data_IF_403847215094
#
_entry.id   IF_403847215094
#
_cell.length_a   1.000
_cell.length_b   1.000
_cell.length_c   1.000
_cell.angle_alpha   90.00
_cell.angle_beta   90.00
_cell.angle_gamma   90.00
#
_symmetry.space_group_name_H-M   'P 1'
#
loop_
_entity.id
_entity.type
_entity.pdbx_description
1 polymer ?
#
# COMPACT_ATOMS: atom_id res chain seq x y z
N UNK A 1 -13.83 18.13 -8.23
CA UNK A 1 -12.37 17.29 -7.88
C UNK A 1 -12.58 17.10 -6.63
N UNK A 2 -11.16 16.66 -6.56
CA UNK A 2 -11.10 16.01 -5.09
C UNK A 2 -11.16 17.14 -4.29
N UNK A 3 -11.02 18.80 -4.64
CA UNK A 3 -11.20 19.83 -3.47
C UNK A 3 -12.64 20.28 -3.32
N UNK A 4 -13.36 19.39 -3.85
CA UNK A 4 -15.11 19.35 -3.55
C UNK A 4 -15.68 18.67 -2.05
N UNK A 5 -14.60 17.91 -1.83
CA UNK A 5 -15.02 16.51 -0.80
C UNK A 5 -15.12 17.44 0.44
N UNK A 6 -15.83 16.68 1.57
CA UNK A 6 -15.09 16.98 3.30
C UNK A 6 -13.87 16.26 3.27
N UNK A 7 -13.57 16.60 4.26
CA UNK A 7 -11.97 16.48 4.72
C UNK A 7 -12.41 15.09 5.54
N UNK A 8 -13.50 14.51 5.58
CA UNK A 8 -13.91 12.98 5.76
C UNK A 8 -14.21 12.07 4.50
N UNK A 9 -14.43 12.95 3.84
CA UNK A 9 -14.39 11.67 2.40
C UNK A 9 -12.95 11.76 1.72
N UNK A 10 -12.19 13.07 2.20
CA UNK A 10 -10.89 13.46 1.32
C UNK A 10 -10.43 12.15 2.05
N UNK A 11 -10.39 11.50 3.42
CA UNK A 11 -9.39 10.98 4.14
C UNK A 11 -10.13 9.40 3.61
N UNK A 12 -11.67 9.07 3.36
CA UNK A 12 -11.86 7.72 2.95
C UNK A 12 -11.43 7.63 0.99
N UNK A 13 -10.99 8.98 0.87
CA UNK A 13 -10.71 8.42 -0.66
C UNK A 13 -9.29 8.12 -0.54
N UNK A 14 -8.11 9.10 0.39
CA UNK A 14 -6.82 8.45 0.34
C UNK A 14 -6.75 6.96 1.30
N UNK A 15 -7.62 6.61 2.19
CA UNK A 15 -7.49 5.19 2.44
C UNK A 15 -7.92 4.10 1.24
N UNK A 16 -9.06 4.43 0.71
CA UNK A 16 -9.45 3.24 -0.36
C UNK A 16 -8.37 3.04 -1.56
N UNK A 17 -7.58 4.38 -1.84
CA UNK A 17 -6.55 4.37 -2.72
C UNK A 17 -5.29 3.45 -2.58
N UNK A 18 -5.27 3.47 -1.14
CA UNK A 18 -3.90 2.85 -0.51
C UNK A 18 -4.41 1.53 -0.77
N UNK A 19 -5.69 1.16 -0.16
CA UNK A 19 -6.42 -0.33 -0.02
C UNK A 19 -6.35 -0.50 -1.71
N UNK A 20 -7.06 0.06 -2.49
CA UNK A 20 -7.06 -0.26 -4.44
C UNK A 20 -5.43 -0.35 -4.55
N UNK A 21 -4.38 -0.02 -4.27
CA UNK A 21 -3.12 -0.54 -4.64
C UNK A 21 -2.49 -1.41 -3.56
N UNK A 22 -2.71 -1.79 -2.66
CA UNK A 22 -2.14 -2.85 -1.58
C UNK A 22 -2.95 -4.12 -1.96
N UNK A 23 -4.24 -4.13 -2.51
CA UNK A 23 -4.65 -5.63 -3.50
C UNK A 23 -3.77 -5.84 -4.48
N UNK A 24 -3.03 -4.87 -5.14
CA UNK A 24 -1.71 -5.50 -5.77
C UNK A 24 -1.08 -6.19 -5.16
N UNK A 25 -0.38 -7.44 -5.69
CA UNK A 25 1.33 -8.08 -5.28
C UNK A 25 1.69 -8.73 -5.92
N UNK A 26 3.14 -8.84 -6.55
CA UNK A 26 3.71 -9.52 -7.28
C UNK A 26 3.67 -10.92 -7.11
N UNK A 27 3.31 -11.40 -8.23
CA UNK A 27 3.25 -12.81 -8.46
C UNK A 27 4.85 -13.48 -9.06
N UNK A 28 4.93 -14.97 -8.49
CA UNK A 28 6.00 -15.50 -8.44
C UNK A 28 6.15 -16.01 -9.97
N UNK A 29 5.06 -16.05 -10.79
CA UNK A 29 5.10 -16.31 -12.42
C UNK A 29 5.04 -15.89 -12.94
N UNK A 30 5.25 -14.33 -12.61
CA UNK A 30 5.25 -13.01 -12.99
C UNK A 30 6.15 -12.23 -13.43
N UNK A 31 7.38 -12.80 -12.50
CA UNK A 31 8.41 -12.38 -12.03
C UNK A 31 9.75 -12.00 -13.66
N UNK A 32 9.42 -12.97 -14.23
CA UNK A 32 10.13 -12.16 -15.17
C UNK A 32 9.27 -11.21 -16.35
N UNK A 33 7.84 -10.93 -16.11
CA UNK A 33 7.66 -9.27 -17.15
C UNK A 33 7.45 -8.55 -15.97
N UNK A 34 7.67 -8.19 -14.59
CA UNK A 34 7.67 -7.39 -13.72
C UNK A 34 8.91 -6.83 -13.12
N UNK A 35 10.01 -7.83 -12.86
CA UNK A 35 11.24 -7.35 -12.79
C UNK A 35 11.21 -7.51 -11.01
N UNK A 36 9.99 -7.90 -10.62
CA UNK A 36 9.66 -7.58 -9.12
C UNK A 36 9.23 -9.12 -8.09
N UNK A 37 10.22 -9.80 -7.60
CA UNK A 37 10.49 -10.71 -6.56
C UNK A 37 9.01 -11.07 -6.25
N UNK A 38 8.37 -12.39 -6.77
CA UNK A 38 6.89 -12.99 -6.10
C UNK A 38 6.94 -12.90 -4.26
N UNK A 39 6.01 -12.65 -4.27
CA UNK A 39 4.87 -12.49 -2.68
C UNK A 39 4.25 -13.73 -2.39
N UNK A 40 4.26 -14.34 -1.08
CA UNK A 40 3.63 -14.93 -0.63
C UNK A 40 2.71 -14.20 1.20
N UNK A 41 2.09 -13.81 1.09
CA UNK A 41 0.84 -13.45 1.95
C UNK A 41 0.08 -14.12 2.58
N UNK A 42 0.63 -14.73 3.88
CA UNK A 42 -0.11 -15.70 4.76
C UNK A 42 -1.87 -14.74 5.16
N UNK A 43 -2.88 -15.39 5.39
CA UNK A 43 -4.05 -14.98 5.73
C UNK A 43 -4.11 -14.21 6.92
N UNK A 44 -3.70 -14.27 7.76
CA UNK A 44 -3.43 -13.58 8.73
C UNK A 44 -2.67 -12.49 9.03
N UNK A 45 -1.51 -12.45 8.26
CA UNK A 45 -1.02 -10.79 7.70
C UNK A 45 -2.06 -10.35 6.93
N UNK A 46 -2.67 -10.71 6.05
CA UNK A 46 -3.71 -9.95 5.68
C UNK A 46 -4.43 -9.50 6.13
N UNK A 47 -5.58 -9.95 6.78
CA UNK A 47 -6.18 -9.22 7.09
C UNK A 47 -5.69 -8.37 8.31
N UNK A 48 -4.54 -8.86 9.45
CA UNK A 48 -4.02 -7.72 10.26
C UNK A 48 -3.19 -6.45 9.31
N UNK A 49 -2.62 -6.78 8.01
CA UNK A 49 -2.36 -5.44 6.97
C UNK A 49 -3.76 -4.78 6.59
N UNK A 50 -4.68 -5.15 6.17
CA UNK A 50 -5.75 -4.47 6.17
C UNK A 50 -6.66 -3.65 7.24
N UNK A 51 -6.44 -4.77 8.68
CA UNK A 51 -6.99 -3.47 9.84
C UNK A 51 -6.35 -2.58 10.28
N UNK A 52 -4.88 -2.43 10.23
CA UNK A 52 -4.10 -1.33 10.57
C UNK A 52 -4.55 -0.04 9.27
N UNK A 53 -4.96 -0.36 7.98
CA UNK A 53 -4.75 0.24 7.02
C UNK A 53 -6.20 0.85 7.11
N UNK A 54 -7.42 0.28 7.09
CA UNK A 54 -8.68 0.56 7.89
C UNK A 54 -8.60 1.67 8.64
N UNK A 55 -8.04 1.25 10.23
CA UNK A 55 -8.01 1.78 11.21
C UNK A 55 -6.65 3.31 11.47
N UNK A 56 -5.86 3.57 10.22
CA UNK A 56 -5.07 4.72 9.87
C UNK A 56 -3.97 4.69 10.32
N UNK A 57 -3.30 3.81 11.13
CA UNK A 57 -2.36 3.68 11.46
C UNK A 57 -1.01 4.11 10.32
N UNK A 58 -1.50 3.88 8.93
CA UNK A 58 -0.26 4.34 8.09
C UNK A 58 -1.00 5.41 7.28
N UNK A 59 -1.61 6.27 7.50
CA UNK A 59 -1.97 7.37 6.50
C UNK A 59 -1.26 8.73 6.59
N UNK A 60 -0.01 8.24 7.02
CA UNK A 60 1.25 9.11 7.01
C UNK A 60 2.11 8.45 6.40
N UNK A 61 1.92 7.21 5.32
CA UNK A 61 2.69 6.47 3.84
C UNK A 61 2.04 7.07 2.85
N UNK A 62 2.95 7.20 2.06
CA UNK A 62 2.19 8.14 0.33
C UNK A 62 1.74 6.71 -0.24
N UNK A 63 1.01 6.91 -1.23
CA UNK A 63 -0.23 5.59 -1.77
C UNK A 63 0.70 4.96 -2.54
N UNK A 64 1.98 5.28 -3.44
CA UNK A 64 3.08 4.65 -4.25
C UNK A 64 3.76 3.22 -3.25
N UNK A 65 3.51 3.90 -1.84
CA UNK A 65 4.52 2.69 -1.17
C UNK A 65 3.45 0.89 -0.97
N UNK A 66 2.63 1.58 -1.44
CA UNK A 66 1.10 0.35 -1.44
C UNK A 66 1.75 -0.63 -2.26
N UNK A 67 1.66 -0.43 -3.73
CA UNK A 67 2.17 -0.70 -5.15
C UNK A 67 2.57 -1.69 -5.18
N UNK A 68 2.10 -2.74 -5.54
CA UNK A 68 3.05 -4.13 -5.70
C UNK A 68 4.37 -4.31 -4.71
N UNK A 69 3.75 -4.95 -3.38
CA UNK A 69 3.96 -4.97 -2.35
C UNK A 69 3.37 -6.19 -1.89
N UNK A 70 3.98 -6.84 -0.77
CA UNK A 70 3.52 -8.45 0.08
C UNK A 70 2.98 -7.69 1.01
N UNK A 71 3.15 -8.37 2.56
CA UNK A 71 2.88 -7.39 3.80
C UNK A 71 2.58 -6.26 3.98
N UNK A 72 2.46 -5.56 4.74
CA UNK A 72 2.24 -4.18 5.21
C UNK A 72 3.59 -3.49 5.57
N UNK A 73 4.77 -4.56 6.07
CA UNK A 73 6.24 -3.92 6.46
C UNK A 73 6.86 -3.73 5.15
N UNK A 74 5.90 -4.31 3.83
CA UNK A 74 7.28 -4.25 2.74
C UNK A 74 6.66 -2.92 1.98
N UNK A 75 5.49 -2.36 2.59
CA UNK A 75 4.33 -0.81 2.10
C UNK A 75 5.74 0.10 3.21
N UNK A 76 5.72 0.12 4.05
CA UNK A 76 6.55 0.39 5.29
C UNK A 76 8.29 0.85 4.72
N UNK A 77 8.53 0.04 4.48
CA UNK A 77 10.17 -0.41 3.79
C UNK A 77 9.83 0.38 2.74
N UNK A 78 9.29 0.02 1.43
CA UNK A 78 9.09 0.95 0.67
C UNK A 78 9.03 2.42 0.83
N UNK A 79 7.76 2.90 1.52
CA UNK A 79 7.73 4.51 1.77
C UNK A 79 9.51 5.09 2.66
N UNK A 80 10.04 4.26 3.40
CA UNK A 80 11.46 4.91 3.83
C UNK A 80 12.46 5.04 2.57
N UNK A 81 12.16 4.09 1.41
CA UNK A 81 12.95 4.21 0.47
C UNK A 81 12.14 5.59 -0.34
N UNK A 82 11.34 5.85 -0.38
CA UNK A 82 10.71 6.85 -1.36
C UNK A 82 11.16 8.18 -0.86
N UNK A 83 11.52 7.96 0.64
CA UNK A 83 11.36 9.23 1.42
C UNK A 83 13.13 9.74 1.32
N UNK A 84 13.87 8.32 1.46
CA UNK A 84 15.55 8.90 1.17
C UNK A 84 15.64 9.14 -0.09
N UNK A 85 14.97 8.57 -1.53
CA UNK A 85 15.51 9.13 -2.58
C UNK A 85 14.91 10.14 -3.28
N UNK A 86 13.78 10.98 -1.95
CA UNK A 86 13.03 12.43 -2.38
C UNK A 86 14.19 13.57 -1.76
N UNK A 87 14.65 13.30 -0.72
CA UNK A 87 15.97 14.03 -0.26
C UNK A 87 17.10 14.53 -0.71
#
# INVERSE_FOLDING_TARGET
GMDELSEEDKLIVSRARKIQRFLSQPFFVAEQFTGADGKFVSLEDTIRSFKGIVAGEYDHLPEAAFYMVGAIEEAVAKAEKLAAEAA
#
